data_IF_437240945362
#
_entry.id   IF_437240945362
#
_cell.length_a   1.000
_cell.length_b   1.000
_cell.length_c   1.000
_cell.angle_alpha   90.00
_cell.angle_beta   90.00
_cell.angle_gamma   90.00
#
_symmetry.space_group_name_H-M   'P 1'
#
loop_
_entity.id
_entity.type
_entity.pdbx_description
1 polymer ?
#
# COMPACT_ATOMS: atom_id res chain seq x y z
N UNK A 1 3.83 13.98 -13.38
CA UNK A 1 2.59 13.93 -13.36
C UNK A 1 2.74 12.61 -11.94
N UNK A 2 1.57 13.42 -11.05
CA UNK A 2 1.52 12.75 -9.63
C UNK A 2 0.75 11.29 -10.10
N UNK A 3 1.73 10.45 -9.15
CA UNK A 3 1.25 8.86 -9.85
C UNK A 3 0.44 8.52 -8.02
N UNK A 4 0.36 8.98 -7.15
CA UNK A 4 -0.23 8.25 -6.14
C UNK A 4 -1.86 8.59 -6.34
N UNK A 5 -2.64 7.73 -5.77
CA UNK A 5 -3.84 7.28 -5.81
C UNK A 5 -4.53 7.03 -4.20
N UNK A 6 -5.61 7.84 -4.03
CA UNK A 6 -6.03 7.06 -3.07
C UNK A 6 -6.87 5.81 -3.54
N UNK A 7 -6.97 4.80 -2.61
CA UNK A 7 -7.31 3.68 -2.68
C UNK A 7 -8.01 3.11 -1.15
N UNK A 8 -8.22 2.29 -1.61
CA UNK A 8 -8.84 1.04 -0.24
C UNK A 8 -7.82 -0.41 -0.31
N UNK A 9 -7.56 -1.08 0.83
CA UNK A 9 -6.68 -1.48 0.58
C UNK A 9 -7.58 -2.63 2.08
N UNK A 10 -7.33 -3.73 1.35
CA UNK A 10 -8.44 -4.70 1.74
C UNK A 10 -7.27 -6.27 2.87
N UNK A 11 -7.71 -6.34 3.64
CA UNK A 11 -6.73 -7.35 4.37
C UNK A 11 -7.43 -8.39 5.12
N UNK A 12 -7.06 -9.40 5.94
CA UNK A 12 -7.37 -10.48 6.56
C UNK A 12 -6.95 -10.72 7.97
N UNK A 13 -7.93 -10.56 8.75
CA UNK A 13 -7.46 -11.05 9.92
C UNK A 13 -7.19 -12.53 10.50
N UNK A 14 -6.47 -12.71 11.38
CA UNK A 14 -6.18 -14.61 11.58
C UNK A 14 -7.58 -15.42 11.74
N UNK A 15 -8.71 -14.47 12.21
CA UNK A 15 -9.86 -15.20 12.66
C UNK A 15 -10.72 -14.52 11.38
N UNK A 16 -10.21 -14.63 10.32
CA UNK A 16 -10.71 -14.29 9.13
C UNK A 16 -11.87 -13.06 9.00
N UNK A 17 -11.81 -11.95 9.96
CA UNK A 17 -12.34 -11.04 9.58
C UNK A 17 -12.08 -9.70 8.14
N UNK A 18 -12.53 -9.02 7.78
CA UNK A 18 -12.10 -8.35 6.99
C UNK A 18 -11.45 -7.12 7.37
N UNK A 19 -10.33 -6.11 6.53
CA UNK A 19 -9.96 -4.72 7.59
C UNK A 19 -9.65 -3.89 6.38
N UNK A 20 -10.54 -3.11 5.89
CA UNK A 20 -10.75 -2.08 5.10
C UNK A 20 -9.71 -0.64 5.24
N UNK A 21 -8.85 0.07 4.63
CA UNK A 21 -7.99 1.26 4.90
C UNK A 21 -7.89 1.53 4.02
N UNK A 22 -8.53 2.76 4.04
CA UNK A 22 -8.28 4.14 3.00
C UNK A 22 -6.26 4.12 3.41
N UNK A 23 -6.28 5.01 2.04
CA UNK A 23 -4.59 4.81 1.80
C UNK A 23 -4.64 5.91 0.64
N UNK A 24 -3.78 6.69 1.05
CA UNK A 24 -3.38 7.54 -0.10
C UNK A 24 -2.13 7.97 -0.56
N UNK A 25 -1.54 7.10 -0.05
CA UNK A 25 -0.05 7.05 -0.72
C UNK A 25 0.43 5.22 -1.68
N UNK A 26 -0.82 4.67 -2.05
CA UNK A 26 -0.84 3.96 -3.10
C UNK A 26 0.34 4.13 -4.26
N UNK A 27 1.12 3.54 -4.93
CA UNK A 27 1.86 3.81 -6.02
C UNK A 27 2.26 2.87 -6.90
N UNK A 28 2.11 2.78 -8.25
CA UNK A 28 2.74 1.80 -9.08
C UNK A 28 4.20 1.72 -8.38
N UNK A 29 5.17 0.88 -8.39
CA UNK A 29 6.21 0.90 -8.16
C UNK A 29 7.01 0.02 -9.61
N UNK A 30 6.72 -1.25 -9.96
CA UNK A 30 7.06 -1.57 -11.20
C UNK A 30 5.97 -2.42 -12.23
N UNK A 31 5.86 -2.64 -13.02
CA UNK A 31 5.38 -3.60 -14.14
C UNK A 31 3.82 -4.38 -13.57
N UNK A 32 4.68 -4.66 -12.29
CA UNK A 32 3.50 -6.06 -11.14
C UNK A 32 4.34 -5.44 -9.89
N UNK A 33 4.44 -4.97 -9.65
CA UNK A 33 4.08 -4.02 -7.83
C UNK A 33 3.79 -2.87 -7.63
N UNK A 34 2.89 -2.52 -6.48
CA UNK A 34 2.04 -1.42 -5.93
C UNK A 34 2.96 -1.52 -4.76
N UNK A 35 3.03 -0.29 -4.16
CA UNK A 35 3.25 0.02 -2.93
C UNK A 35 2.18 0.91 -2.20
N UNK A 36 2.71 0.73 -0.69
CA UNK A 36 2.12 2.06 -0.01
C UNK A 36 2.49 2.18 1.42
N UNK A 37 2.34 3.24 2.04
CA UNK A 37 3.81 3.69 3.00
C UNK A 37 2.32 3.15 4.12
N UNK A 38 3.42 2.77 5.48
CA UNK A 38 2.81 2.23 6.72
C UNK A 38 3.13 3.52 7.84
N UNK A 39 1.93 4.75 7.68
CA UNK A 39 2.06 5.68 8.25
C UNK A 39 1.38 5.79 9.80
N UNK A 40 0.06 5.03 9.37
CA UNK A 40 -0.91 4.54 10.37
C UNK A 40 -1.83 3.22 10.55
N UNK A 41 -1.55 2.59 10.66
CA UNK A 41 -2.06 1.19 10.01
C UNK A 41 -1.81 -0.12 10.80
N UNK A 42 -1.94 0.00 12.30
CA UNK A 42 -1.16 -1.44 12.93
C UNK A 42 -2.27 -2.60 12.51
N UNK A 43 -3.43 -2.39 12.13
CA UNK A 43 -4.50 -3.38 11.88
C UNK A 43 -3.84 -4.26 11.00
N UNK A 44 -3.89 -3.29 9.73
CA UNK A 44 -3.31 -3.79 8.50
C UNK A 44 -2.09 -4.66 8.30
N UNK A 45 -1.07 -3.80 8.93
CA UNK A 45 0.32 -4.56 9.86
C UNK A 45 0.06 -5.76 9.97
N UNK A 46 -0.79 -6.35 11.19
CA UNK A 46 -0.73 -7.61 12.18
C UNK A 46 -1.51 -8.06 10.89
N UNK A 47 -2.28 -8.14 10.45
CA UNK A 47 -3.36 -8.90 9.24
C UNK A 47 -2.10 -9.47 8.49
N UNK A 48 -1.27 -8.41 7.45
CA UNK A 48 -0.16 -8.81 6.49
C UNK A 48 1.05 -9.74 7.24
N UNK A 49 0.78 -9.18 8.49
CA UNK A 49 2.00 -10.52 8.99
C UNK A 49 1.35 -12.14 9.52
N UNK A 50 0.17 -12.07 9.54
CA UNK A 50 -0.13 -13.48 9.52
C UNK A 50 -0.59 -14.34 7.81
N UNK A 51 -1.27 -13.24 7.18
CA UNK A 51 -2.16 -13.56 6.10
C UNK A 51 -0.92 -12.55 4.85
N UNK A 52 -0.54 -12.89 3.77
CA UNK A 52 0.00 -11.76 2.98
C UNK A 52 -0.74 -11.81 2.05
N UNK A 53 -2.21 -11.74 1.90
CA UNK A 53 -3.05 -12.00 0.67
C UNK A 53 -3.71 -10.52 0.93
N UNK A 54 -3.55 -9.79 -0.05
CA UNK A 54 -4.10 -8.28 0.53
C UNK A 54 -5.35 -7.92 -1.16
N UNK A 55 -5.92 -7.22 -0.95
CA UNK A 55 -6.75 -6.72 -2.45
C UNK A 55 -6.54 -5.23 -2.06
N UNK A 56 -6.59 -4.04 -3.39
CA UNK A 56 -6.63 -3.03 -3.60
C UNK A 56 -7.18 -2.33 -4.20
N UNK A 57 -8.34 -1.55 -3.95
CA UNK A 57 -9.52 -0.94 -4.72
C UNK A 57 -8.76 0.50 -4.90
N UNK A 58 -8.88 1.03 -6.26
CA UNK A 58 -8.10 2.23 -6.22
C UNK A 58 -9.06 2.84 -7.55
N UNK A 59 -9.75 4.06 -6.71
CA UNK A 59 -10.70 4.78 -7.83
C UNK A 59 -9.96 5.71 -8.15
N UNK A 60 -9.91 5.98 -9.64
CA UNK A 60 -9.82 7.40 -10.62
C UNK A 60 -11.27 8.50 -10.37
N UNK A 61 -10.69 9.71 -9.84
CA UNK A 61 -12.27 10.41 -9.57
C UNK A 61 -12.53 10.97 -10.85
N UNK A 62 -11.65 11.41 -11.61
CA UNK A 62 -11.87 11.77 -13.06
C UNK A 62 -12.39 11.06 -14.45
N UNK A 63 -12.19 9.61 -14.21
CA UNK A 63 -12.63 9.14 -14.94
C UNK A 63 -14.02 8.13 -14.58
N UNK A 64 -14.12 8.30 -13.17
CA UNK A 64 -15.41 7.30 -12.43
C UNK A 64 -15.27 5.82 -12.72
N UNK A 65 -14.22 5.54 -12.74
CA UNK A 65 -13.63 3.97 -13.06
C UNK A 65 -12.50 3.63 -11.92
N UNK A 66 -13.08 2.59 -11.13
CA UNK A 66 -12.26 1.77 -10.15
C UNK A 66 -11.57 0.62 -10.58
N UNK A 67 -10.19 0.66 -10.55
CA UNK A 67 -9.25 -0.95 -10.09
C UNK A 67 -9.40 -1.38 -9.30
N UNK A 68 -9.53 -2.99 -9.24
CA UNK A 68 -9.25 -4.02 -8.65
C UNK A 68 -7.98 -4.94 -8.50
N UNK A 69 -6.82 -4.63 -7.89
CA UNK A 69 -5.65 -5.73 -7.44
C UNK A 69 -5.58 -6.50 -6.38
N UNK A 70 -5.21 -7.61 -6.77
CA UNK A 70 -5.00 -8.91 -5.55
C UNK A 70 -3.66 -9.38 -5.84
N UNK A 71 -3.02 -9.57 -4.77
CA UNK A 71 -1.92 -9.83 -4.63
C UNK A 71 -1.48 -9.69 -3.25
N UNK A 72 0.02 -10.42 -3.19
CA UNK A 72 0.79 -10.75 -2.35
C UNK A 72 1.54 -9.80 -1.31
N UNK A 73 1.22 -9.12 -0.19
CA UNK A 73 1.84 -8.09 0.50
C UNK A 73 3.32 -8.18 1.37
N UNK A 74 3.75 -7.76 1.20
CA UNK A 74 5.36 -7.99 1.73
C UNK A 74 5.57 -6.64 2.67
N UNK A 75 5.95 -6.11 4.13
CA UNK A 75 6.03 -5.32 4.63
C UNK A 75 7.66 -5.20 5.05
N UNK A 76 8.02 -4.35 3.93
CA UNK A 76 9.93 -3.91 3.98
C UNK A 76 10.00 -2.91 4.89
N UNK A 77 11.27 -3.02 5.70
CA UNK A 77 11.91 -1.97 6.03
C UNK A 77 13.50 -1.79 6.39
N UNK A 78 14.49 -1.00 5.72
CA UNK A 78 15.99 -0.76 5.99
C UNK A 78 16.15 -1.87 5.23
N UNK A 79 15.56 -1.78 4.07
CA UNK A 79 16.68 -1.82 2.73
C UNK A 79 16.37 -1.21 1.96
N UNK A 80 17.13 -1.31 0.51
CA UNK A 80 17.30 -0.74 -0.89
C UNK A 80 16.28 -0.38 -1.00
N UNK A 81 15.14 -1.01 -1.35
CA UNK A 81 14.38 -0.67 -2.37
C UNK A 81 13.24 0.17 -0.99
N UNK A 82 13.34 0.01 0.15
CA UNK A 82 12.69 0.51 1.13
C UNK A 82 12.84 2.03 1.43
N UNK A 83 14.35 2.50 1.05
CA UNK A 83 14.92 3.63 0.84
C UNK A 83 14.57 4.26 -0.47
N UNK A 84 14.46 3.71 -1.53
CA UNK A 84 14.44 4.54 -2.98
C UNK A 84 12.33 4.53 -2.75
N UNK A 85 11.58 3.98 -2.20
CA UNK A 85 10.44 4.32 -2.33
C UNK A 85 10.57 5.20 -1.06
N UNK A 86 10.87 5.52 0.13
CA UNK A 86 10.91 6.67 0.75
C UNK A 86 10.95 7.77 0.49
N UNK A 87 12.08 7.82 -0.25
CA UNK A 87 13.21 8.74 -0.93
C UNK A 87 11.86 9.64 -2.20
N UNK A 88 11.08 8.87 -2.90
CA UNK A 88 9.90 8.90 -3.94
C UNK A 88 8.90 9.58 -3.17
N UNK A 89 8.64 9.13 -1.73
CA UNK A 89 7.86 9.73 -0.76
C UNK A 89 7.68 11.47 -0.44
N UNK A 90 9.26 11.47 0.15
CA UNK A 90 9.50 12.71 0.03
C UNK A 90 9.81 13.58 -0.94
N UNK A 91 10.31 13.32 -1.91
CA UNK A 91 10.18 13.78 -3.02
C UNK A 91 8.80 14.52 -3.66
N UNK A 92 8.30 14.24 -3.27
CA UNK A 92 6.71 14.07 -3.72
C UNK A 92 5.83 14.93 -2.47
N UNK A 93 6.48 15.43 -1.45
CA UNK A 93 5.81 15.94 -0.08
C UNK A 93 5.21 15.15 0.49
N UNK A 94 5.52 14.27 0.77
CA UNK A 94 4.72 13.33 1.88
C UNK A 94 5.80 13.42 2.84
N UNK A 95 5.51 14.04 4.21
CA UNK A 95 6.37 14.59 5.07
C UNK A 95 5.91 13.66 6.46
N UNK A 96 5.10 13.14 6.65
CA UNK A 96 4.45 12.27 7.29
C UNK A 96 5.32 11.15 7.95
N UNK A 97 5.73 10.40 9.15
CA UNK A 97 6.54 9.48 9.77
C UNK A 97 6.15 8.27 9.11
N UNK A 98 6.97 7.54 8.34
CA UNK A 98 6.44 6.30 7.54
C UNK A 98 7.38 5.27 8.19
N UNK A 99 6.52 4.67 8.81
CA UNK A 99 7.18 2.87 9.55
C UNK A 99 7.44 1.97 9.05
N UNK A 100 7.23 2.10 7.48
CA UNK A 100 7.48 0.50 6.53
C UNK A 100 6.75 0.67 5.87
N UNK A 101 6.81 0.09 4.24
CA UNK A 101 6.15 0.19 3.43
C UNK A 101 5.94 -1.05 2.81
N UNK A 102 4.61 -1.25 2.29
CA UNK A 102 4.35 -2.62 1.89
C UNK A 102 4.38 -2.76 0.74
N UNK A 103 4.97 -3.68 -0.32
CA UNK A 103 5.44 -4.15 -1.43
C UNK A 103 4.11 -5.24 -1.99
N UNK A 104 3.45 -4.58 -3.18
CA UNK A 104 2.44 -5.55 -3.18
C UNK A 104 2.69 -6.27 -4.71
N UNK A 105 3.09 -7.71 -4.45
CA UNK A 105 3.44 -8.56 -5.78
C UNK A 105 1.83 -8.71 -6.63
N UNK A 106 1.55 -8.19 -7.70
CA UNK A 106 0.23 -8.54 -8.64
C UNK A 106 0.31 -9.56 -9.43
#
# INVERSE_FOLDING_TARGET
>A
MNTQKLGYVATVSADGKPNISPKGTIIPWSDNLLAFANIRSPDTMVNLQNNSFVEINVIDPLSRKGYLFTGTGKIIKDTPMYEDILNYYRTNGILSTINSVVIVSI
#
